data_IF_305909567817
#
_entry.id   IF_305909567817
#
_cell.length_a   1.000
_cell.length_b   1.000
_cell.length_c   1.000
_cell.angle_alpha   90.00
_cell.angle_beta   90.00
_cell.angle_gamma   90.00
#
_symmetry.space_group_name_H-M   'P 1'
#
loop_
_entity.id
_entity.type
_entity.pdbx_description
1 polymer ?
#
# COMPACT_ATOMS: atom_id res chain seq x y z
N UNK A 1 -10.98 6.63 5.12
CA UNK A 1 -10.77 5.99 3.93
C UNK A 1 -10.79 4.37 3.67
N UNK A 2 -10.35 4.50 2.60
CA UNK A 2 -10.80 3.47 1.47
C UNK A 2 -10.02 1.89 1.60
N UNK A 3 -10.31 1.17 2.53
CA UNK A 3 -9.61 0.32 2.92
C UNK A 3 -9.40 -0.97 1.82
N UNK A 4 -10.48 -0.96 0.75
CA UNK A 4 -10.07 -1.41 -0.53
C UNK A 4 -8.83 -1.02 -0.96
N UNK A 5 -8.77 -0.10 -1.36
CA UNK A 5 -8.19 0.54 -1.98
C UNK A 5 -6.45 0.11 -1.21
N UNK A 6 -6.76 0.36 -0.21
CA UNK A 6 -5.36 0.45 0.33
C UNK A 6 -4.72 -1.09 0.46
N UNK A 7 -5.72 -2.06 0.29
CA UNK A 7 -5.30 -3.54 1.07
C UNK A 7 -5.07 -3.84 -0.68
N UNK A 8 -5.84 -3.01 -1.72
CA UNK A 8 -5.19 -3.80 -3.39
C UNK A 8 -3.83 -3.20 -3.29
N UNK A 9 -3.49 -1.99 -2.72
CA UNK A 9 -1.84 -1.40 -3.19
C UNK A 9 -0.71 -2.47 -1.93
N UNK A 10 -1.02 -2.85 -1.35
CA UNK A 10 -0.39 -3.80 -0.48
C UNK A 10 -0.25 -5.13 -0.81
N UNK A 11 -1.36 -5.46 -1.81
CA UNK A 11 -1.38 -6.65 -2.30
C UNK A 11 0.15 -6.49 -3.47
N UNK A 12 -0.17 -5.64 -4.44
CA UNK A 12 0.34 -5.23 -5.17
C UNK A 12 1.87 -5.12 -5.12
N UNK A 13 2.15 -4.19 -3.92
CA UNK A 13 3.68 -4.26 -3.30
C UNK A 13 4.26 -5.67 -2.82
N UNK A 14 3.83 -6.07 -2.18
CA UNK A 14 3.84 -8.03 -1.63
C UNK A 14 4.13 -8.50 -3.07
N UNK A 15 3.52 -8.57 -4.08
CA UNK A 15 3.52 -9.70 -5.17
C UNK A 15 4.71 -9.21 -6.23
N UNK A 16 5.43 -7.91 -5.46
CA UNK A 16 6.79 -7.12 -6.42
C UNK A 16 6.07 -6.56 -7.42
N UNK A 17 4.81 -6.07 -7.65
CA UNK A 17 4.45 -5.39 -8.68
C UNK A 17 4.30 -3.88 -9.05
N UNK A 18 4.45 -3.48 -8.08
CA UNK A 18 4.68 -1.88 -7.66
C UNK A 18 5.46 -1.83 -6.52
N UNK A 19 5.85 -0.73 -6.57
CA UNK A 19 6.75 0.19 -4.98
C UNK A 19 6.16 0.85 -4.33
N UNK A 20 6.14 1.22 -3.07
CA UNK A 20 5.51 2.49 -2.25
C UNK A 20 5.72 4.13 -2.84
N UNK A 21 6.50 4.29 -3.55
CA UNK A 21 7.03 5.28 -4.38
C UNK A 21 5.55 5.48 -4.89
N UNK A 22 5.48 4.62 -6.01
CA UNK A 22 4.37 4.50 -7.20
C UNK A 22 2.43 4.35 -6.36
N UNK A 23 2.48 4.66 -5.17
CA UNK A 23 1.56 4.62 -4.08
C UNK A 23 0.85 6.38 -4.18
N UNK A 24 -0.04 6.49 -4.70
CA UNK A 24 -0.97 7.89 -4.67
C UNK A 24 -0.28 8.36 -3.12
N UNK A 25 0.23 9.28 -2.94
CA UNK A 25 0.94 9.99 -1.86
C UNK A 25 0.14 10.11 -0.49
N UNK A 26 -1.11 10.29 -0.46
CA UNK A 26 -2.10 10.67 0.34
C UNK A 26 -2.16 9.14 1.03
N UNK A 27 -2.23 8.32 0.38
CA UNK A 27 -2.09 6.55 0.77
C UNK A 27 -0.38 6.21 1.20
N UNK A 28 -0.07 6.43 1.17
CA UNK A 28 1.43 5.77 1.02
C UNK A 28 1.94 5.70 2.38
N UNK A 29 1.53 6.73 3.20
CA UNK A 29 1.71 6.39 5.28
C UNK A 29 1.45 4.85 5.35
N UNK A 30 -0.66 5.26 5.01
CA UNK A 30 -1.64 3.70 5.29
C UNK A 30 -0.62 2.59 5.17
N UNK A 31 -0.81 2.66 4.01
CA UNK A 31 0.25 1.33 3.09
C UNK A 31 1.56 1.07 3.76
N UNK A 32 1.82 1.97 4.14
CA UNK A 32 3.62 1.60 4.85
C UNK A 32 3.02 0.84 5.94
N UNK A 33 2.42 1.82 6.88
CA UNK A 33 2.01 1.11 8.01
C UNK A 33 1.78 -0.10 8.13
N UNK A 34 0.62 -0.33 6.86
CA UNK A 34 0.17 -1.82 7.12
C UNK A 34 1.04 -2.96 6.72
N UNK A 35 1.89 -2.24 5.44
CA UNK A 35 2.78 -3.56 5.31
C UNK A 35 3.95 -3.67 6.33
N UNK A 36 4.17 -2.62 7.17
CA UNK A 36 4.92 -2.88 8.16
C UNK A 36 4.39 -4.21 9.65
N UNK A 37 2.72 -4.24 9.58
CA UNK A 37 2.38 -4.79 10.86
C UNK A 37 2.12 -6.40 10.36
N UNK A 38 2.72 -6.60 9.40
CA UNK A 38 2.69 -7.89 8.97
C UNK A 38 4.44 -8.60 9.45
#
# INVERSE_FOLDING_TARGET
MNEVLIQAFVNRIRAGMMTIEQVPIPYQKEVQERLNDD
#
